data_IF_972829658183
#
_entry.id   IF_972829658183
#
_cell.length_a   1.000
_cell.length_b   1.000
_cell.length_c   1.000
_cell.angle_alpha   90.00
_cell.angle_beta   90.00
_cell.angle_gamma   90.00
#
_symmetry.space_group_name_H-M   'P 1'
#
loop_
_entity.id
_entity.type
_entity.pdbx_description
1 polymer ?
#
# COMPACT_ATOMS: atom_id res chain seq x y z
N UNK A 1 -15.85 -3.24 -42.68
CA UNK A 1 -15.98 -2.39 -43.71
C UNK A 1 -16.08 -3.32 -45.03
N UNK A 2 -16.97 -3.39 -45.92
CA UNK A 2 -16.75 -4.21 -47.42
C UNK A 2 -16.86 -2.88 -48.26
N UNK A 3 -15.23 -3.35 -49.12
CA UNK A 3 -14.97 -1.90 -50.13
C UNK A 3 -15.95 -2.31 -51.72
N UNK A 4 -16.06 -3.46 -51.56
CA UNK A 4 -16.71 -3.90 -53.30
C UNK A 4 -17.97 -3.31 -53.10
N UNK A 5 -18.80 -2.77 -52.00
CA UNK A 5 -20.52 -2.12 -52.57
C UNK A 5 -20.27 -0.73 -52.21
N UNK A 6 -18.95 -0.07 -52.30
CA UNK A 6 -18.17 1.53 -52.82
C UNK A 6 -17.98 1.65 -54.37
N UNK A 7 -18.61 2.89 -54.57
CA UNK A 7 -18.23 3.54 -55.75
C UNK A 7 -16.72 3.92 -55.83
N UNK A 8 -16.36 3.95 -57.10
CA UNK A 8 -14.99 4.77 -56.98
C UNK A 8 -14.47 6.01 -56.54
N UNK A 9 -15.87 6.80 -56.75
CA UNK A 9 -15.46 8.09 -55.86
C UNK A 9 -15.15 7.97 -54.11
N UNK A 10 -16.14 7.58 -53.63
CA UNK A 10 -16.09 7.06 -52.55
C UNK A 10 -14.49 6.30 -51.85
N UNK A 11 -14.19 5.21 -52.70
CA UNK A 11 -12.56 5.05 -52.13
C UNK A 11 -11.92 6.15 -52.50
N UNK A 12 -12.10 6.37 -53.57
CA UNK A 12 -10.70 7.81 -53.57
C UNK A 12 -10.85 8.85 -52.78
N UNK A 13 -11.93 8.97 -52.18
CA UNK A 13 -12.50 9.95 -50.75
C UNK A 13 -11.45 9.21 -49.62
N UNK A 14 -12.05 7.82 -49.40
CA UNK A 14 -11.32 7.06 -48.37
C UNK A 14 -10.09 6.98 -48.43
N UNK A 15 -9.01 7.03 -49.79
CA UNK A 15 -7.29 6.98 -49.70
C UNK A 15 -6.74 8.05 -49.29
N UNK A 16 -7.74 9.66 -49.42
CA UNK A 16 -7.53 10.98 -49.51
C UNK A 16 -7.83 10.76 -47.95
N UNK A 17 -8.60 10.44 -46.78
CA UNK A 17 -9.01 10.46 -45.72
C UNK A 17 -7.75 10.18 -45.41
N UNK A 18 -7.44 8.67 -45.63
CA UNK A 18 -6.34 7.76 -45.13
C UNK A 18 -4.69 8.51 -44.90
N UNK A 19 -4.22 9.68 -45.85
CA UNK A 19 -3.44 9.85 -46.58
C UNK A 19 -2.81 8.82 -47.67
N UNK A 20 -3.35 7.78 -48.15
CA UNK A 20 -3.14 7.00 -48.71
C UNK A 20 -2.91 7.23 -50.63
N UNK A 21 -1.24 7.00 -50.96
CA UNK A 21 -0.44 7.66 -52.06
C UNK A 21 -0.93 6.60 -53.11
N UNK A 22 -0.69 7.18 -54.29
CA UNK A 22 -0.62 6.17 -55.72
C UNK A 22 -2.20 5.48 -55.95
N UNK A 23 -3.30 6.25 -55.44
CA UNK A 23 -4.26 5.50 -56.30
C UNK A 23 -4.89 6.25 -57.59
N UNK A 24 -4.21 7.18 -57.86
CA UNK A 24 -4.77 8.20 -58.95
C UNK A 24 -4.80 8.01 -60.33
N UNK A 25 -3.95 6.27 -60.63
CA UNK A 25 -3.85 5.70 -62.02
C UNK A 25 -4.82 4.44 -61.78
N UNK A 26 -5.07 3.73 -60.41
CA UNK A 26 -5.44 2.86 -60.78
C UNK A 26 -7.03 2.61 -60.73
N UNK A 27 -7.19 1.31 -61.17
CA UNK A 27 -8.77 1.07 -61.27
C UNK A 27 -9.67 0.53 -60.15
N UNK A 28 -10.77 0.47 -59.79
CA UNK A 28 -11.49 0.38 -58.51
C UNK A 28 -11.29 -1.14 -57.55
N UNK A 29 -10.62 -1.98 -58.47
CA UNK A 29 -10.36 -3.28 -57.80
C UNK A 29 -8.36 -3.23 -56.95
N UNK A 30 -7.88 -2.03 -57.74
CA UNK A 30 -6.80 -1.87 -57.26
C UNK A 30 -6.66 -0.84 -55.88
N UNK A 31 -7.69 -0.25 -55.91
CA UNK A 31 -8.26 0.58 -54.89
C UNK A 31 -8.20 0.04 -53.60
N UNK A 32 -9.26 -0.96 -53.75
CA UNK A 32 -9.48 -1.93 -52.98
C UNK A 32 -8.61 -3.04 -52.43
N UNK A 33 -7.81 -3.36 -53.36
CA UNK A 33 -6.36 -4.18 -52.98
C UNK A 33 -5.87 -3.11 -51.56
N UNK A 34 -5.21 -2.23 -51.93
CA UNK A 34 -4.49 -1.07 -51.87
C UNK A 34 -4.85 0.02 -49.99
N UNK A 35 -6.45 -0.01 -50.57
CA UNK A 35 -6.93 -0.05 -48.74
C UNK A 35 -7.01 -0.93 -47.94
N UNK A 36 -6.94 -2.60 -48.61
CA UNK A 36 -6.91 -3.72 -47.54
C UNK A 36 -5.60 -4.05 -46.75
N UNK A 37 -4.68 -4.09 -47.93
CA UNK A 37 -3.02 -3.64 -47.44
C UNK A 37 -2.71 -3.04 -46.22
N UNK A 38 -3.50 -1.61 -46.38
CA UNK A 38 -3.00 -0.28 -45.67
C UNK A 38 -3.66 -0.59 -44.24
N UNK A 39 -4.66 -1.05 -44.26
CA UNK A 39 -5.22 -2.11 -43.27
C UNK A 39 -4.92 -3.09 -42.60
N UNK A 40 -4.20 -3.55 -43.26
CA UNK A 40 -3.62 -4.83 -42.19
C UNK A 40 -2.21 -4.45 -41.80
N UNK A 41 -1.66 -3.84 -42.09
CA UNK A 41 -0.35 -3.03 -41.94
C UNK A 41 -0.89 -2.42 -41.05
N UNK A 42 -1.66 -1.61 -40.71
CA UNK A 42 -2.10 -0.87 -39.78
C UNK A 42 -2.31 -1.63 -38.57
N UNK A 43 -3.41 -2.68 -38.10
CA UNK A 43 -3.87 -3.70 -37.29
C UNK A 43 -2.50 -4.79 -37.18
N UNK A 44 -1.66 -4.99 -38.13
CA UNK A 44 -0.68 -5.42 -37.72
C UNK A 44 0.61 -4.82 -36.67
N UNK A 45 0.60 -3.09 -36.80
CA UNK A 45 1.49 -2.46 -36.30
C UNK A 45 0.60 -2.38 -34.51
N UNK A 46 -0.61 -1.92 -34.71
CA UNK A 46 -1.32 -1.97 -33.22
C UNK A 46 -1.27 -3.63 -32.72
N UNK A 47 -1.05 -4.54 -33.10
CA UNK A 47 -0.97 -5.52 -32.20
C UNK A 47 0.75 -5.82 -31.81
N UNK A 48 1.07 -5.41 -32.89
CA UNK A 48 2.96 -5.57 -32.46
C UNK A 48 2.96 -4.67 -31.21
N UNK A 49 2.28 -3.29 -31.06
CA UNK A 49 2.60 -2.49 -29.77
C UNK A 49 2.12 -2.87 -29.13
N UNK A 50 0.93 -3.44 -29.24
CA UNK A 50 0.04 -3.84 -27.87
C UNK A 50 0.86 -4.94 -27.33
N UNK A 51 1.47 -5.81 -27.80
CA UNK A 51 2.21 -7.16 -27.82
C UNK A 51 3.70 -6.37 -27.18
N UNK A 52 4.07 -5.59 -27.60
CA UNK A 52 5.75 -4.89 -26.89
C UNK A 52 5.18 -4.48 -25.66
N UNK A 53 4.32 -3.33 -25.27
CA UNK A 53 3.55 -3.14 -24.17
C UNK A 53 3.48 -3.67 -22.85
N UNK A 54 3.13 -4.98 -23.42
CA UNK A 54 2.60 -6.32 -22.29
C UNK A 54 3.66 -6.67 -22.27
N UNK A 55 4.50 -6.63 -23.06
CA UNK A 55 5.93 -7.80 -22.95
C UNK A 55 6.91 -7.08 -21.73
N UNK A 56 7.04 -5.79 -21.73
CA UNK A 56 7.82 -4.58 -20.89
C UNK A 56 6.93 -4.64 -19.76
N UNK A 57 5.62 -4.70 -19.46
CA UNK A 57 5.46 -4.32 -18.31
C UNK A 57 5.28 -6.07 -17.36
N UNK A 58 5.19 -7.40 -18.42
CA UNK A 58 5.51 -8.42 -17.81
C UNK A 58 7.02 -8.37 -17.30
N UNK A 59 7.78 -7.86 -18.12
CA UNK A 59 9.38 -7.72 -17.72
C UNK A 59 9.51 -6.89 -16.54
N UNK A 60 8.64 -5.81 -16.77
CA UNK A 60 8.99 -4.95 -15.24
C UNK A 60 8.46 -5.47 -14.01
N UNK A 61 6.95 -6.32 -14.36
CA UNK A 61 6.30 -7.08 -12.94
C UNK A 61 7.17 -7.98 -12.37
N UNK A 62 7.83 -8.68 -13.44
CA UNK A 62 8.98 -9.90 -13.29
C UNK A 62 9.84 -9.76 -12.10
N UNK A 63 10.11 -8.56 -11.97
CA UNK A 63 11.59 -7.88 -12.01
C UNK A 63 11.09 -7.12 -10.37
N UNK A 64 9.80 -7.18 -10.07
CA UNK A 64 9.53 -6.16 -9.05
C UNK A 64 9.40 -6.99 -7.76
N UNK A 65 10.70 -6.77 -7.13
CA UNK A 65 10.15 -7.65 -5.39
C UNK A 65 9.73 -6.91 -4.48
N UNK A 66 8.55 -7.08 -4.33
CA UNK A 66 7.15 -6.78 -3.78
C UNK A 66 7.22 -7.38 -1.92
N UNK A 67 7.84 -6.66 -1.19
CA UNK A 67 8.37 -7.16 0.58
C UNK A 67 6.79 -6.88 1.22
N UNK A 68 6.96 -7.80 2.36
CA UNK A 68 6.02 -8.07 3.05
C UNK A 68 6.18 -7.42 4.41
N UNK A 69 5.22 -6.86 4.88
CA UNK A 69 5.35 -6.38 6.38
C UNK A 69 6.39 -7.13 7.52
N UNK A 70 7.16 -6.62 7.85
CA UNK A 70 8.22 -7.28 8.54
C UNK A 70 7.68 -7.58 10.12
N UNK A 71 6.88 -6.92 10.34
CA UNK A 71 5.72 -7.02 11.80
C UNK A 71 4.40 -7.37 11.11
N UNK A 72 3.56 -7.84 11.88
CA UNK A 72 1.88 -7.98 11.87
C UNK A 72 1.28 -6.49 12.36
N UNK A 73 0.34 -5.73 12.06
CA UNK A 73 -0.18 -4.79 12.54
C UNK A 73 -1.85 -4.98 12.71
N UNK A 74 -2.62 -4.23 13.28
CA UNK A 74 -3.97 -3.87 13.06
C UNK A 74 -4.47 -3.84 11.66
N UNK A 75 -5.65 -4.11 11.47
CA UNK A 75 -5.90 -3.60 10.40
C UNK A 75 -4.65 -3.58 8.76
N UNK A 76 -3.62 -4.12 9.29
CA UNK A 76 -2.96 -4.00 7.71
C UNK A 76 -3.14 -4.41 5.96
N UNK A 77 -3.47 -3.96 5.55
CA UNK A 77 -3.58 -4.03 4.11
C UNK A 77 -2.83 -5.32 3.20
N UNK A 78 -2.08 -5.89 3.57
CA UNK A 78 -1.46 -6.72 2.51
C UNK A 78 -2.02 -7.48 1.61
N UNK A 79 -3.37 -8.04 1.81
CA UNK A 79 -3.99 -8.84 0.97
C UNK A 79 -5.64 -7.94 0.29
N UNK A 80 -5.43 -6.72 0.99
CA UNK A 80 -5.89 -5.36 0.34
C UNK A 80 -5.80 -5.18 -1.03
N UNK A 81 -4.37 -5.18 -0.85
CA UNK A 81 -3.44 -4.19 -2.09
C UNK A 81 -4.18 -4.33 -3.58
N UNK A 82 -4.84 -5.81 -3.78
CA UNK A 82 -4.94 -5.96 -4.98
C UNK A 82 -6.54 -5.18 -5.79
N UNK A 83 -7.24 -4.96 -4.39
CA UNK A 83 -8.37 -4.15 -4.83
C UNK A 83 -8.17 -2.57 -4.96
N UNK A 84 -7.23 -2.07 -4.61
CA UNK A 84 -7.04 -0.68 -4.61
C UNK A 84 -5.87 -0.13 -5.37
N UNK A 85 -5.01 -1.26 -5.61
CA UNK A 85 -3.48 -0.82 -6.51
C UNK A 85 -3.56 -0.27 -7.81
N UNK A 86 -4.47 -0.32 -8.50
CA UNK A 86 -4.69 0.45 -9.81
C UNK A 86 -5.69 1.66 -9.60
N UNK A 87 -5.67 2.61 -8.31
CA UNK A 87 -5.89 4.18 -8.27
C UNK A 87 -3.86 4.13 -8.28
N UNK A 88 -3.52 3.71 -7.75
CA UNK A 88 -1.97 4.20 -7.22
C UNK A 88 -1.92 4.98 -8.95
N UNK A 89 -1.10 6.52 -8.52
CA UNK A 89 -0.61 7.19 -9.45
C UNK A 89 0.59 6.73 -10.19
N UNK A 90 0.81 6.23 -11.54
CA UNK A 90 1.85 6.02 -12.33
C UNK A 90 3.33 6.88 -11.94
N UNK A 91 3.27 7.82 -11.73
CA UNK A 91 4.07 8.75 -11.35
C UNK A 91 3.92 10.11 -10.69
N UNK A 92 4.70 9.82 -9.64
CA UNK A 92 5.13 10.92 -8.29
C UNK A 92 6.36 11.03 -8.07
N UNK A 93 6.94 12.36 -7.40
CA UNK A 93 7.87 12.39 -6.64
C UNK A 93 8.55 11.75 -5.68
N UNK A 94 7.52 12.18 -4.04
CA UNK A 94 7.70 11.49 -3.06
C UNK A 94 6.47 10.69 -2.95
N UNK A 95 6.85 8.91 -2.43
CA UNK A 95 5.74 8.61 -1.46
C UNK A 95 5.51 8.93 0.31
N UNK A 96 4.28 8.94 0.39
CA UNK A 96 4.32 9.93 1.86
C UNK A 96 2.83 8.35 2.52
N UNK A 97 3.55 8.27 3.49
CA UNK A 97 2.37 7.27 4.30
C UNK A 97 2.43 7.80 5.88
N UNK A 98 1.46 8.93 6.40
CA UNK A 98 1.65 9.19 7.35
C UNK A 98 0.94 8.29 8.99
N UNK A 99 0.53 7.05 8.03
CA UNK A 99 0.04 5.96 9.47
C UNK A 99 0.86 4.95 8.75
N UNK A 100 1.58 4.53 9.14
CA UNK A 100 2.83 3.25 8.39
C UNK A 100 2.39 2.16 8.87
N UNK A 101 2.14 2.29 10.43
CA UNK A 101 1.61 1.19 10.85
C UNK A 101 2.57 -0.08 10.58
N UNK A 102 2.01 -1.04 9.71
CA UNK A 102 2.93 -2.32 9.05
C UNK A 102 3.43 -2.18 8.27
N UNK A 103 3.36 -0.94 7.36
CA UNK A 103 3.42 -0.44 5.81
C UNK A 103 3.44 -1.76 4.68
N UNK A 104 2.09 -2.11 4.83
CA UNK A 104 1.84 -2.64 3.87
C UNK A 104 2.11 -2.79 2.27
N UNK A 105 1.41 -1.40 2.15
CA UNK A 105 1.77 -0.75 0.63
C UNK A 105 2.98 -0.07 0.58
N UNK A 106 3.73 0.69 1.64
CA UNK A 106 4.92 1.12 1.23
C UNK A 106 6.03 0.25 0.82
N UNK A 107 5.88 -1.46 1.75
CA UNK A 107 6.85 -2.11 1.42
C UNK A 107 6.39 -3.15 0.07
N UNK A 108 5.09 -3.02 -0.20
CA UNK A 108 4.51 -3.53 -1.77
C UNK A 108 5.72 -2.70 -3.09
N UNK A 109 5.29 -1.53 -2.75
CA UNK A 109 5.16 -0.64 -3.60
C UNK A 109 6.54 -0.34 -3.93
N UNK A 110 7.55 -0.84 -2.83
CA UNK A 110 9.16 -0.06 -3.03
C UNK A 110 9.72 0.67 -3.37
N UNK A 111 9.05 2.07 -2.94
CA UNK A 111 9.72 3.32 -3.82
C UNK A 111 10.52 3.98 -3.36
N UNK A 112 11.57 4.61 -5.05
CA UNK A 112 12.31 5.41 -4.36
C UNK A 112 12.48 6.10 -3.90
N UNK A 113 11.59 7.05 -3.44
CA UNK A 113 11.89 8.46 -2.74
C UNK A 113 10.93 8.18 -1.88
N UNK A 114 10.70 8.30 -0.13
CA UNK A 114 9.40 8.21 0.36
C UNK A 114 9.62 8.79 1.74
N UNK A 115 8.89 8.96 2.30
CA UNK A 115 8.50 9.96 3.81
C UNK A 115 7.43 8.81 4.57
N UNK A 116 7.86 8.10 5.71
CA UNK A 116 7.22 7.69 6.00
C UNK A 116 6.86 7.67 7.21
N UNK A 117 5.67 7.86 8.52
CA UNK A 117 5.42 8.51 9.44
C UNK A 117 4.65 7.53 10.52
N UNK A 118 4.61 7.82 11.90
CA UNK A 118 3.44 7.13 12.37
C UNK A 118 4.02 7.94 13.94
N UNK A 119 2.56 8.09 15.02
CA UNK A 119 2.70 8.38 16.21
C UNK A 119 3.69 7.59 16.88
N UNK A 120 3.55 5.92 16.89
CA UNK A 120 3.80 4.71 18.01
C UNK A 120 5.71 5.03 17.49
N UNK A 121 5.88 5.77 18.64
CA UNK A 121 7.56 5.48 18.66
C UNK A 121 8.47 4.39 18.25
N UNK A 122 7.86 3.17 19.53
CA UNK A 122 8.55 1.61 19.32
C UNK A 122 8.84 1.59 17.66
N UNK A 123 7.54 1.46 16.99
CA UNK A 123 7.59 1.19 15.68
C UNK A 123 8.57 1.89 14.50
N UNK A 124 8.40 3.28 15.21
CA UNK A 124 9.49 4.55 14.16
C UNK A 124 11.23 4.08 14.72
N UNK A 125 11.43 3.69 15.74
CA UNK A 125 12.59 3.11 16.51
C UNK A 125 13.37 2.05 15.64
N UNK A 126 12.30 0.79 15.25
CA UNK A 126 12.49 -0.44 14.50
C UNK A 126 12.46 -0.29 13.31
N UNK A 127 11.73 1.08 12.37
CA UNK A 127 12.13 0.86 11.29
C UNK A 127 13.41 2.00 11.00
N UNK A 128 13.86 2.58 11.82
CA UNK A 128 14.74 3.60 11.89
C UNK A 128 16.14 2.62 11.44
N UNK A 129 15.91 1.67 13.15
CA UNK A 129 17.17 1.03 13.16
C UNK A 129 17.81 -0.04 12.08
N UNK A 130 16.63 -0.14 11.69
CA UNK A 130 17.04 -1.30 10.15
C UNK A 130 17.24 -0.44 9.24
N UNK A 131 16.91 0.60 8.89
CA UNK A 131 17.37 1.62 8.14
C UNK A 131 18.75 2.31 8.18
N UNK A 132 18.82 2.13 9.55
CA UNK A 132 20.89 2.41 10.11
C UNK A 132 21.59 1.13 9.49
N UNK A 133 21.15 0.11 8.83
CA UNK A 133 21.67 -1.07 8.53
C UNK A 133 21.95 -1.75 9.92
N UNK A 134 21.01 -1.92 10.76
CA UNK A 134 21.39 -2.67 12.31
C UNK A 134 20.32 -4.05 12.61
N UNK A 135 19.20 -4.40 11.16
CA UNK A 135 18.73 -5.50 11.43
C UNK A 135 19.32 -6.67 11.80
N UNK A 136 20.64 -6.96 12.04
CA UNK A 136 21.54 -7.90 12.53
C UNK A 136 21.76 -8.02 13.97
N UNK A 137 21.61 -6.63 14.43
CA UNK A 137 21.84 -6.50 16.14
C UNK A 137 20.05 -7.08 16.98
N UNK A 138 18.99 -6.77 15.87
CA UNK A 138 18.22 -7.44 16.46
C UNK A 138 17.64 -8.82 15.85
N UNK A 139 18.24 -9.43 14.57
CA UNK A 139 18.30 -10.71 14.30
C UNK A 139 18.70 -11.37 15.67
N UNK A 140 20.03 -10.83 16.30
CA UNK A 140 20.64 -11.56 17.23
C UNK A 140 20.28 -11.53 18.65
N UNK A 141 19.28 -10.63 18.85
CA UNK A 141 19.14 -10.49 20.17
C UNK A 141 17.78 -11.84 20.23
N UNK A 142 17.03 -11.55 18.46
CA UNK A 142 15.94 -12.99 18.51
C UNK A 142 16.50 -14.17 18.68
N UNK A 143 18.04 -14.77 18.39
CA UNK A 143 18.50 -15.96 18.49
C UNK A 143 19.04 -15.81 20.14
N UNK A 144 19.50 -15.39 20.82
CA UNK A 144 19.91 -15.17 22.11
C UNK A 144 18.73 -15.14 23.40
N UNK A 145 17.13 -14.69 22.96
CA UNK A 145 16.24 -14.89 23.59
C UNK A 145 15.40 -15.66 23.59
N UNK A 146 15.28 -16.88 24.66
CA UNK A 146 14.48 -17.58 24.39
C UNK A 146 12.89 -17.75 24.07
N UNK A 147 12.29 -18.21 22.88
CA UNK A 147 10.66 -18.08 23.24
C UNK A 147 9.92 -18.81 24.27
N UNK A 148 10.08 -18.48 25.55
CA UNK A 148 8.98 -19.00 26.30
C UNK A 148 8.79 -17.68 27.22
N UNK A 149 7.87 -18.54 28.19
CA UNK A 149 6.32 -17.22 29.46
C UNK A 149 7.61 -16.58 30.03
N UNK A 150 8.77 -17.54 30.85
CA UNK A 150 9.58 -16.74 31.73
C UNK A 150 10.20 -15.40 31.25
N UNK A 151 10.87 -15.96 29.95
CA UNK A 151 11.81 -14.83 29.07
C UNK A 151 10.80 -13.70 28.57
N UNK A 152 9.85 -14.06 28.14
CA UNK A 152 8.68 -12.82 27.16
C UNK A 152 8.41 -12.16 28.27
N UNK A 153 7.56 -12.41 29.75
CA UNK A 153 7.47 -11.15 30.63
C UNK A 153 8.90 -10.40 31.38
N UNK A 154 9.61 -11.22 31.35
CA UNK A 154 11.23 -10.55 31.66
C UNK A 154 11.64 -9.30 30.91
N UNK A 155 11.40 -10.17 29.17
CA UNK A 155 11.86 -8.83 28.03
C UNK A 155 10.55 -7.48 28.50
N UNK A 156 9.37 -8.58 28.61
CA UNK A 156 7.93 -7.16 28.25
C UNK A 156 8.09 -6.36 29.54
N UNK A 157 8.56 -6.65 30.97
CA UNK A 157 8.33 -5.49 32.20
C UNK A 157 9.10 -5.52 32.78
N UNK A 158 10.70 -6.26 32.51
CA UNK A 158 12.02 -5.65 33.02
C UNK A 158 13.04 -5.69 32.36
N UNK A 159 13.30 -5.66 30.64
CA UNK A 159 14.16 -5.00 30.33
C UNK A 159 14.54 -3.75 29.89
N UNK A 160 15.62 -3.01 30.52
CA UNK A 160 16.35 -1.69 30.72
C UNK A 160 16.13 -1.36 28.84
N UNK A 161 15.19 -0.46 28.60
CA UNK A 161 15.73 0.80 27.54
C UNK A 161 16.20 1.72 27.73
N UNK A 162 17.61 2.02 27.20
CA UNK A 162 18.32 3.32 26.58
C UNK A 162 18.66 3.62 25.64
N UNK A 163 18.18 3.12 24.61
CA UNK A 163 18.32 3.76 23.39
C UNK A 163 17.11 3.13 22.29
N UNK A 164 17.29 3.98 21.26
CA UNK A 164 15.92 3.38 20.09
C UNK A 164 16.77 1.57 19.54
N UNK A 165 17.53 1.27 19.77
CA UNK A 165 18.47 -0.24 19.37
C UNK A 165 17.52 -1.08 20.02
N UNK A 166 17.84 -0.88 21.87
CA UNK A 166 17.51 -1.75 22.85
C UNK A 166 15.72 -1.55 22.90
N UNK A 167 15.01 -0.28 22.29
CA UNK A 167 13.89 -0.24 21.94
C UNK A 167 13.18 -1.11 21.21
N UNK A 168 13.89 -1.24 19.61
CA UNK A 168 13.46 -1.73 18.66
C UNK A 168 13.12 -3.52 18.89
N UNK A 169 14.82 -3.73 19.91
CA UNK A 169 14.96 -5.21 20.15
C UNK A 169 13.40 -6.02 20.94
N UNK A 170 13.49 -4.98 22.02
CA UNK A 170 12.12 -4.99 22.68
C UNK A 170 10.66 -5.56 22.00
N UNK A 171 10.68 -4.16 21.45
CA UNK A 171 9.66 -4.17 20.28
C UNK A 171 9.15 -5.08 19.13
N UNK A 172 10.31 -5.90 18.45
CA UNK A 172 10.24 -6.67 17.73
C UNK A 172 9.81 -8.00 18.30
N UNK A 173 10.53 -8.39 19.18
CA UNK A 173 10.60 -9.35 20.34
C UNK A 173 9.23 -9.67 21.02
N UNK A 174 8.43 -8.22 21.34
CA UNK A 174 7.32 -8.57 21.71
C UNK A 174 5.96 -8.84 21.02
N UNK A 175 6.19 -8.62 19.37
CA UNK A 175 5.51 -8.46 18.26
C UNK A 175 5.40 -9.77 17.79
N UNK A 176 6.33 -10.48 17.82
CA UNK A 176 6.49 -11.92 17.87
C UNK A 176 6.06 -12.93 17.94
N UNK A 177 6.36 -12.69 19.69
CA UNK A 177 6.12 -13.41 20.63
C UNK A 177 4.65 -13.30 21.09
N UNK A 178 4.21 -11.97 21.23
CA UNK A 178 2.88 -12.23 22.23
C UNK A 178 1.40 -12.70 21.43
N UNK A 179 0.45 -12.75 22.32
CA UNK A 179 -0.51 -13.59 21.63
C UNK A 179 -1.08 -13.02 20.39
N UNK A 180 -1.02 -13.57 19.72
CA UNK A 180 -1.58 -13.45 17.59
C UNK A 180 -0.93 -11.61 17.16
N UNK A 181 -0.10 -11.72 18.12
CA UNK A 181 0.85 -10.58 17.42
C UNK A 181 -0.20 -8.86 17.53
N UNK A 182 -1.08 -8.95 19.01
CA UNK A 182 -2.01 -7.56 19.14
C UNK A 182 -0.87 -7.16 19.59
N UNK A 183 -1.52 -5.25 19.41
CA UNK A 183 -1.19 -4.25 20.43
C UNK A 183 -2.09 -3.76 21.06
N UNK A 184 -1.33 -3.50 22.54
CA UNK A 184 -2.29 -3.09 23.85
C UNK A 184 -1.46 -2.42 24.36
N UNK A 185 -2.07 -1.23 25.00
CA UNK A 185 -1.44 -0.61 26.09
C UNK A 185 -2.65 0.07 27.34
N UNK A 186 -1.91 -0.33 28.24
CA UNK A 186 -2.84 0.11 29.54
C UNK A 186 -3.01 1.26 30.18
N UNK A 187 -3.67 1.23 30.73
CA UNK A 187 -4.04 2.91 31.40
C UNK A 187 -2.62 4.29 31.55
N UNK A 188 -1.45 3.27 32.13
CA UNK A 188 -0.12 3.20 32.29
C UNK A 188 0.48 3.81 31.13
N UNK A 189 0.25 3.31 29.87
CA UNK A 189 1.07 3.38 28.83
C UNK A 189 2.42 1.82 28.71
N UNK A 190 2.20 1.07 29.45
CA UNK A 190 2.27 0.15 29.31
C UNK A 190 1.77 -1.34 28.62
N UNK A 191 2.84 -1.91 27.63
CA UNK A 191 2.25 -3.00 26.88
C UNK A 191 1.63 -4.44 27.88
N UNK A 192 1.04 -4.69 27.39
CA UNK A 192 -0.18 -5.65 28.03
C UNK A 192 -1.12 -6.95 27.60
N UNK A 193 0.17 -7.18 26.11
CA UNK A 193 -0.51 -8.22 25.73
C UNK A 193 0.07 -9.53 26.38
N UNK A 194 -0.65 -10.62 26.26
CA UNK A 194 -0.19 -12.07 27.46
C UNK A 194 0.98 -12.80 26.04
N UNK A 195 1.48 -13.78 26.30
CA UNK A 195 2.69 -14.50 25.89
C UNK A 195 1.96 -15.56 24.86
N UNK A 196 2.13 -15.61 23.12
CA UNK A 196 1.80 -16.30 22.54
C UNK A 196 2.05 -17.78 22.44
N UNK A 197 2.28 -18.29 23.02
CA UNK A 197 2.82 -20.16 22.82
C UNK A 197 3.15 -20.69 22.10
N UNK A 198 3.88 -19.45 20.95
CA UNK A 198 4.11 -20.21 19.72
C UNK A 198 5.29 -21.25 19.96
N UNK A 199 4.89 -22.31 19.38
CA UNK A 199 6.39 -23.32 18.70
C UNK A 199 7.52 -22.93 17.81
N UNK A 200 6.96 -22.24 16.98
CA UNK A 200 8.28 -21.40 16.45
C UNK A 200 7.83 -20.04 15.81
N UNK A 201 8.37 -18.99 15.76
CA UNK A 201 8.91 -17.65 15.74
C UNK A 201 9.49 -17.34 14.53
N UNK A 202 9.10 -16.69 13.23
CA UNK A 202 9.69 -16.47 11.75
C UNK A 202 10.53 -15.01 12.04
N UNK A 203 11.62 -14.70 12.37
CA UNK A 203 12.37 -13.25 12.05
C UNK A 203 13.39 -13.17 10.72
N UNK A 204 13.01 -14.26 10.15
CA UNK A 204 14.06 -14.22 8.67
C UNK A 204 13.56 -12.49 7.95
N UNK A 205 12.79 -12.22 7.77
CA UNK A 205 13.03 -11.29 7.50
C UNK A 205 13.94 -9.86 7.63
N UNK A 206 14.56 -9.66 9.10
CA UNK A 206 15.78 -9.28 9.36
C UNK A 206 17.38 -9.51 8.41
N UNK A 207 17.11 -10.89 7.90
CA UNK A 207 18.56 -11.28 7.54
C UNK A 207 18.15 -10.56 5.86
N UNK A 208 16.82 -10.54 5.82
CA UNK A 208 16.74 -9.49 3.93
C UNK A 208 17.53 -8.15 3.65
N UNK A 209 18.55 -8.01 3.39
CA UNK A 209 19.00 -6.85 2.71
C UNK A 209 17.72 -5.38 2.05
N UNK A 210 16.96 -6.21 1.69
CA UNK A 210 16.14 -5.27 1.09
C UNK A 210 15.62 -4.19 1.52
N UNK A 211 15.14 -4.75 2.83
CA UNK A 211 14.40 -4.08 3.92
C UNK A 211 15.31 -3.02 4.28
N UNK A 212 16.66 -3.21 4.60
CA UNK A 212 17.68 -2.38 5.01
C UNK A 212 17.82 -1.24 4.00
N UNK A 213 17.77 -1.77 2.45
CA UNK A 213 17.68 -0.97 1.54
C UNK A 213 16.80 -0.01 1.02
N UNK A 214 15.66 -0.09 1.42
CA UNK A 214 14.42 0.37 1.32
C UNK A 214 14.62 1.63 2.56
N UNK A 215 14.81 0.72 3.30
CA UNK A 215 14.53 1.91 4.90
C UNK A 215 15.68 3.02 4.73
N UNK A 216 16.63 2.79 4.32
CA UNK A 216 17.80 3.26 4.30
C UNK A 216 17.62 5.18 3.52
N UNK A 217 16.98 4.28 2.11
CA UNK A 217 16.57 5.69 1.57
C UNK A 217 15.69 6.36 1.83
N UNK A 218 14.75 6.42 2.97
CA UNK A 218 13.30 6.47 3.12
C UNK A 218 13.09 7.67 4.55
N UNK A 219 12.88 8.60 4.52
CA UNK A 219 12.70 9.62 5.80
C UNK A 219 11.71 9.14 6.56
N UNK A 220 12.06 9.01 8.09
CA UNK A 220 11.14 8.22 9.07
C UNK A 220 10.96 9.35 9.42
N UNK A 221 9.79 9.30 10.20
CA UNK A 221 9.51 9.85 11.00
C UNK A 221 8.80 9.90 12.21
N UNK A 222 8.47 10.03 13.67
CA UNK A 222 7.99 10.25 14.86
C UNK A 222 6.94 11.25 14.62
N UNK A 223 6.05 11.66 13.59
CA UNK A 223 4.92 13.07 13.44
C UNK A 223 3.62 12.21 13.02
N UNK A 224 2.59 12.98 13.48
CA UNK A 224 1.26 13.29 12.94
C UNK A 224 0.93 13.45 11.74
N UNK A 225 -0.24 12.90 11.46
CA UNK A 225 -0.31 12.93 9.99
C UNK A 225 -0.42 14.73 9.62
N UNK A 226 -0.61 15.63 10.63
CA UNK A 226 -1.06 16.59 10.13
C UNK A 226 0.42 17.54 9.51
N UNK A 227 1.70 17.28 10.37
CA UNK A 227 2.75 17.61 9.67
C UNK A 227 2.85 16.87 8.49
N UNK A 228 2.83 15.62 7.74
CA UNK A 228 2.94 15.81 6.86
C UNK A 228 2.29 16.26 6.02
N UNK A 229 1.03 16.58 5.98
CA UNK A 229 0.49 17.72 4.97
C UNK A 229 0.92 19.27 5.04
N UNK A 230 1.68 19.45 6.01
CA UNK A 230 1.75 20.86 5.88
C UNK A 230 3.22 20.87 5.58
N UNK A 231 3.88 19.75 5.43
CA UNK A 231 5.39 19.83 5.94
C UNK A 231 5.77 18.92 3.56
N UNK A 232 4.52 18.83 3.15
CA UNK A 232 4.89 18.09 1.52
C UNK A 232 3.64 17.82 1.03
N UNK A 233 3.05 19.30 1.10
CA UNK A 233 1.95 19.54 0.53
C UNK A 233 2.13 20.19 -1.53
N UNK A 234 2.87 19.15 -2.11
CA UNK A 234 2.88 19.13 -3.57
C UNK A 234 2.18 18.19 -4.12
N UNK A 235 1.50 18.80 -5.50
CA UNK A 235 0.57 18.35 -6.43
C UNK A 235 1.44 16.73 -7.36
N UNK A 236 2.87 17.21 -6.96
CA UNK A 236 3.80 16.14 -7.25
C UNK A 236 3.94 15.02 -6.74
N UNK A 237 3.49 14.73 -5.44
CA UNK A 237 3.24 13.81 -4.40
C UNK A 237 2.07 13.07 -3.93
N UNK A 238 2.42 12.13 -3.72
CA UNK A 238 1.37 11.15 -3.59
C UNK A 238 1.47 10.54 -2.19
N UNK A 239 0.27 10.41 -1.57
CA UNK A 239 -0.11 10.17 -0.10
C UNK A 239 -0.61 8.67 -0.17
N UNK A 240 -0.52 7.54 0.68
CA UNK A 240 -1.15 6.71 0.83
C UNK A 240 -1.64 6.69 2.46
N UNK A 241 -3.41 6.92 2.48
CA UNK A 241 -4.03 7.03 4.08
C UNK A 241 -4.80 5.40 4.60
N UNK A 242 -4.37 5.68 5.57
CA UNK A 242 -5.11 4.00 6.42
C UNK A 242 -5.10 4.54 7.80
N UNK A 243 -5.69 5.40 8.07
CA UNK A 243 -5.76 5.90 9.21
C UNK A 243 -6.86 4.96 10.21
N UNK A 244 -6.38 5.09 11.68
CA UNK A 244 -7.54 4.54 12.72
C UNK A 244 -8.86 4.51 12.16
N UNK A 245 -9.66 3.04 12.41
CA UNK A 245 -11.32 3.23 11.68
C UNK A 245 -12.32 3.82 12.34
N UNK A 246 -12.93 4.52 12.36
CA UNK A 246 -14.19 5.12 13.31
C UNK A 246 -14.98 3.62 13.99
N UNK A 247 -14.49 2.85 14.90
CA UNK A 247 -15.40 2.03 15.41
C UNK A 247 -15.35 1.94 16.81
N UNK A 248 -16.15 1.65 17.94
CA UNK A 248 -16.28 1.73 19.13
C UNK A 248 -15.10 0.33 19.90
N UNK A 249 -14.58 0.26 18.96
CA UNK A 249 -13.14 -1.41 19.16
C UNK A 249 -11.70 -0.43 18.85
N UNK A 250 -12.10 0.99 18.60
CA UNK A 250 -10.48 1.59 18.27
C UNK A 250 -9.36 2.07 19.25
N UNK A 251 -9.44 1.36 20.49
CA UNK A 251 -8.70 1.94 21.46
C UNK A 251 -7.21 0.97 21.39
N UNK A 252 -6.74 2.28 20.64
CA UNK A 252 -5.23 1.40 20.18
C UNK A 252 -4.45 1.57 21.44
N UNK A 253 -4.70 1.93 22.59
CA UNK A 253 -3.77 3.13 24.24
C UNK A 253 -3.17 3.48 24.01
N UNK A 254 -2.37 4.22 22.46
CA UNK A 254 -1.18 4.70 22.19
C UNK A 254 -1.43 6.09 21.49
N UNK A 255 -3.05 6.11 20.60
CA UNK A 255 -3.64 7.55 20.10
C UNK A 255 -4.61 7.39 20.39
N UNK A 256 -5.54 8.63 20.55
CA UNK A 256 -6.58 9.08 20.38
C UNK A 256 -7.05 9.25 19.20
N UNK A 257 -7.74 8.47 18.63
CA UNK A 257 -8.46 8.74 16.93
C UNK A 257 -9.29 9.21 16.68
N UNK A 258 -10.48 9.79 17.27
CA UNK A 258 -12.18 9.98 17.42
C UNK A 258 -12.81 10.73 15.66
N UNK A 259 -14.15 10.89 15.80
CA UNK A 259 -14.76 12.08 15.39
C UNK A 259 -13.79 13.08 14.78
N UNK A 260 -13.13 13.91 15.86
CA UNK A 260 -12.27 15.36 15.82
C UNK A 260 -11.35 14.95 15.09
N UNK A 261 -10.50 13.85 14.87
CA UNK A 261 -9.32 13.38 14.37
C UNK A 261 -9.53 13.02 12.79
N UNK A 262 -10.85 12.50 12.42
CA UNK A 262 -11.45 12.02 10.98
C UNK A 262 -12.21 13.62 10.53
N UNK A 263 -12.42 14.37 11.15
CA UNK A 263 -12.72 15.46 10.57
C UNK A 263 -12.00 16.35 10.36
N UNK A 264 -10.92 16.54 11.00
CA UNK A 264 -9.62 17.45 10.80
C UNK A 264 -8.55 16.74 9.28
N UNK A 265 -8.62 15.06 9.55
CA UNK A 265 -8.37 14.61 8.48
C UNK A 265 -8.75 15.09 7.02
N UNK A 266 -9.98 14.84 7.01
CA UNK A 266 -11.30 15.31 5.92
C UNK A 266 -10.81 16.51 5.44
N UNK A 267 -10.52 17.34 6.17
CA UNK A 267 -10.63 18.91 5.92
C UNK A 267 -9.06 18.93 5.39
N UNK A 268 -7.82 18.50 5.77
CA UNK A 268 -6.90 18.47 4.87
C UNK A 268 -6.47 17.53 3.61
N UNK A 269 -7.13 16.01 3.78
CA UNK A 269 -7.30 15.73 2.31
C UNK A 269 -8.19 16.33 1.80
N UNK A 270 -9.03 17.25 1.49
CA UNK A 270 -9.62 18.10 0.41
C UNK A 270 -8.89 19.13 0.45
N UNK A 271 -8.31 19.80 1.14
CA UNK A 271 -7.54 21.42 0.55
C UNK A 271 -5.72 20.76 0.28
N UNK A 272 -5.48 19.79 0.47
CA UNK A 272 -4.40 19.70 0.07
C UNK A 272 -3.79 19.71 -1.14
N UNK A 273 -3.46 19.75 -2.05
CA UNK A 273 -2.52 19.35 -3.61
C UNK A 273 -2.40 18.08 -3.40
N UNK A 274 -1.78 17.50 -2.58
CA UNK A 274 -1.18 15.97 -2.92
C UNK A 274 -2.23 15.19 -2.97
N UNK A 275 -1.52 14.46 -3.66
CA UNK A 275 -2.61 13.02 -4.55
C UNK A 275 -2.75 12.39 -3.40
N UNK A 276 -4.01 12.26 -2.68
CA UNK A 276 -4.44 10.79 -1.33
C UNK A 276 -5.24 9.96 -2.09
N UNK A 277 -4.78 8.86 -1.55
CA UNK A 277 -5.49 7.50 -1.98
C UNK A 277 -5.38 7.35 0.05
N UNK A 278 -7.10 6.80 -0.16
CA UNK A 278 -7.32 6.33 1.16
C UNK A 278 -8.13 5.23 1.05
N UNK A 279 -7.90 3.90 2.28
CA UNK A 279 -9.07 3.35 2.02
C UNK A 279 -9.22 2.98 4.43
N UNK A 280 -10.22 2.92 3.71
CA UNK A 280 -10.86 3.04 5.53
C UNK A 280 -12.36 2.30 5.60
N UNK A 281 -12.64 1.65 6.68
CA UNK A 281 -14.06 1.12 7.03
C UNK A 281 -15.58 1.95 6.52
N UNK A 282 -16.21 1.54 5.93
CA UNK A 282 -17.05 2.30 5.63
C UNK A 282 -18.55 2.40 6.76
N UNK A 283 -18.46 3.30 7.45
CA UNK A 283 -19.33 3.99 8.18
C UNK A 283 -20.09 4.71 7.34
N UNK A 284 -21.56 5.43 8.05
CA UNK A 284 -22.28 6.30 7.70
C UNK A 284 -21.29 8.08 7.93
N UNK A 285 -20.95 7.79 8.64
CA UNK A 285 -20.03 9.10 9.29
C UNK A 285 -18.79 9.43 8.41
N UNK A 286 -17.82 8.19 7.98
CA UNK A 286 -16.83 8.09 6.97
C UNK A 286 -17.75 8.40 5.50
N UNK A 287 -18.64 7.67 4.74
CA UNK A 287 -19.22 7.85 3.70
C UNK A 287 -19.55 9.74 3.67
N UNK A 288 -20.35 10.39 4.69
CA UNK A 288 -20.84 11.33 4.60
C UNK A 288 -19.26 12.72 4.67
N UNK A 289 -18.20 12.65 5.07
CA UNK A 289 -16.84 13.19 5.06
C UNK A 289 -16.80 12.91 3.85
N UNK A 290 -16.95 11.84 2.99
CA UNK A 290 -15.84 11.86 1.66
C UNK A 290 -16.95 11.88 0.40
N UNK A 291 -18.03 12.28 0.44
CA UNK A 291 -19.36 11.35 -0.25
C UNK A 291 -18.66 11.65 -1.95
N UNK A 292 -17.95 12.36 -2.01
CA UNK A 292 -18.03 13.01 -3.46
C UNK A 292 -16.48 12.79 -3.83
N UNK A 293 -15.65 11.79 -2.83
CA UNK A 293 -14.32 11.52 -2.92
C UNK A 293 -14.29 9.96 -2.75
N UNK A 294 -15.41 9.10 -2.63
CA UNK A 294 -15.46 7.77 -2.97
C UNK A 294 -15.79 7.26 -4.66
N UNK A 295 -14.47 6.42 -4.95
CA UNK A 295 -14.26 5.80 -6.17
C UNK A 295 -14.88 4.81 -6.04
N UNK A 296 -14.11 3.80 -5.26
CA UNK A 296 -14.70 2.18 -5.12
C UNK A 296 -14.90 2.03 -3.87
N UNK A 297 -15.65 0.70 -3.72
CA UNK A 297 -15.88 -0.12 -2.64
C UNK A 297 -15.41 -1.45 -2.38
N UNK A 298 -15.02 -2.50 -1.25
CA UNK A 298 -14.88 -3.86 -1.25
C UNK A 298 -14.97 -4.32 -0.45
N UNK A 299 -15.73 -5.83 -0.15
CA UNK A 299 -16.13 -6.48 0.87
C UNK A 299 -14.94 -6.79 1.67
N UNK A 300 -15.21 -6.55 3.07
CA UNK A 300 -13.74 -7.40 3.45
C UNK A 300 -14.40 -8.05 5.16
N UNK A 301 -14.38 -9.24 5.01
CA UNK A 301 -14.93 -10.50 6.30
C UNK A 301 -13.58 -9.82 7.20
N UNK A 302 -13.88 -9.95 8.59
CA UNK A 302 -13.42 -10.01 9.74
C UNK A 302 -13.19 -11.10 9.91
N UNK A 303 -12.27 -12.69 10.76
CA UNK A 303 -12.77 -13.75 11.02
C UNK A 303 -11.96 -13.41 12.39
N UNK A 304 -12.71 -13.49 13.87
CA UNK A 304 -12.59 -13.23 15.13
C UNK A 304 -12.84 -14.86 15.35
N UNK A 305 -11.48 -15.56 15.28
CA UNK A 305 -11.49 -16.70 15.89
C UNK A 305 -10.84 -16.20 17.73
N UNK A 306 -12.06 -16.55 18.40
CA UNK A 306 -11.36 -16.02 20.02
C UNK A 306 -10.91 -16.83 20.74
N UNK A 307 -11.29 -18.22 20.26
CA UNK A 307 -10.72 -19.63 21.42
C UNK A 307 -10.68 -20.64 20.76
N UNK A 308 -10.07 -22.11 20.31
CA UNK A 308 -10.72 -23.02 19.71
C UNK A 308 -11.75 -23.54 20.20
N UNK A 309 -12.73 -23.18 19.51
CA UNK A 309 -14.26 -23.96 19.54
C UNK A 309 -15.49 -22.89 19.56
N UNK A 310 -14.97 -21.67 19.87
CA UNK A 310 -15.92 -20.18 19.27
C UNK A 310 -15.42 -19.47 17.99
N UNK A 311 -15.93 -19.69 17.53
CA UNK A 311 -16.32 -19.05 15.96
C UNK A 311 -17.07 -17.55 16.45
N UNK A 312 -16.06 -16.50 16.51
CA UNK A 312 -16.84 -15.39 17.09
C UNK A 312 -17.63 -14.96 15.71
N UNK A 313 -18.53 -14.38 15.43
CA UNK A 313 -19.64 -14.07 14.61
C UNK A 313 -18.28 -13.67 13.14
N UNK A 314 -18.68 -13.53 12.32
CA UNK A 314 -17.79 -12.87 11.17
C UNK A 314 -18.29 -11.57 10.40
N UNK A 315 -17.82 -10.54 10.80
CA UNK A 315 -18.33 -9.17 10.58
C UNK A 315 -17.88 -8.82 9.23
N UNK A 316 -19.15 -9.43 8.21
CA UNK A 316 -18.78 -8.67 6.97
C UNK A 316 -18.89 -6.93 6.92
N UNK A 317 -18.10 -6.26 6.74
CA UNK A 317 -18.14 -4.85 6.51
C UNK A 317 -17.89 -4.19 5.07
N UNK A 318 -17.42 -3.43 4.75
CA UNK A 318 -17.35 -3.07 3.66
C UNK A 318 -15.79 -1.81 3.77
N UNK A 319 -15.13 -1.86 2.87
CA UNK A 319 -13.67 -0.60 3.02
C UNK A 319 -14.06 0.06 1.82
N UNK A 320 -14.07 1.32 1.96
CA UNK A 320 -13.96 2.66 1.08
C UNK A 320 -13.03 2.59 0.31
N UNK A 321 -12.47 3.10 -1.01
CA UNK A 321 -11.76 3.20 -1.38
C UNK A 321 -11.85 5.36 -1.90
N UNK A 322 -11.43 6.08 -1.98
CA UNK A 322 -11.30 7.20 -1.58
C UNK A 322 -10.31 7.93 -2.14
N UNK A 323 -10.25 8.89 -3.30
CA UNK A 323 -9.30 9.98 -3.54
C UNK A 323 -9.42 11.25 -4.06
N UNK A 324 -8.36 12.10 -4.01
CA UNK A 324 -8.48 13.32 -4.43
C UNK A 324 -8.38 14.23 -6.11
N UNK A 325 -7.88 13.12 -6.47
CA UNK A 325 -7.33 13.28 -7.73
C UNK A 325 -8.03 12.06 -8.96
#
# INVERSE_FOLDING_TARGET
MDYKEKTCKELITLCKQLNIKGYTKKNKNEIITLLQEVKEVKEVKEVKEVKEVKEVKEVKEANTIHLKPIIKWSGGKADEIKYFEHHIPSNYNIYLEPFIGGGALYFYSNPKNAVISDVHSELIDLYSIIGQGKSNEIYKFMEQTPNNEEMYYNVRDNMVINNPLTNAQRFYYQRKTCFRGMLRYNKNGKFNIPFGRYKTINYEALNNKDYETLLSRTQILCKSFEYIFENYNDENNFMFLDPPYDSEFTDYGYCQFGKKEQEKLAKLFKETKIKCLMVIGKTTFIQELYKDYIVDEYDKNYRFKLYDGRVGDEINTKHLVIKNY
#
